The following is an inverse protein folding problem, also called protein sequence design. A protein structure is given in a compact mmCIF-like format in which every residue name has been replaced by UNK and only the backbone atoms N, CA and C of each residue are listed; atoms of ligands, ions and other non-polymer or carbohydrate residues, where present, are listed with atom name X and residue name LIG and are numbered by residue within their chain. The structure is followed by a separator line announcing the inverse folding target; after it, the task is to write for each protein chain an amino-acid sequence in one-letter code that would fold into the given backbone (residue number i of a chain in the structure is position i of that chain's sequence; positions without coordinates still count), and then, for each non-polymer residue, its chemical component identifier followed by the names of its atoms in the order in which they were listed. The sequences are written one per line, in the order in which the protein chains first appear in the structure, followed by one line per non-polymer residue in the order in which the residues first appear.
data_IF_720039984533
#
_entry.id   IF_720039984533
#
_cell.length_a   1.000
_cell.length_b   1.000
_cell.length_c   1.000
_cell.angle_alpha   90.00
_cell.angle_beta   90.00
_cell.angle_gamma   90.00
#
_symmetry.space_group_name_H-M   'P 1'
#
loop_
_entity.id
_entity.type
_entity.pdbx_description
1 polymer ?
#
# COMPACT_ATOMS: atom_id res chain seq x y z
N UNK A 1 -7.45 16.80 11.74
CA UNK A 1 -8.17 16.97 10.52
C UNK A 1 -9.53 16.68 10.78
N UNK A 2 -10.35 15.70 10.13
CA UNK A 2 -11.30 15.31 10.27
C UNK A 2 -12.65 15.84 11.22
N UNK A 3 -12.12 15.37 12.73
CA UNK A 3 -12.97 15.78 13.28
C UNK A 3 -12.64 17.56 13.42
N UNK A 4 -11.83 18.34 13.16
CA UNK A 4 -11.77 19.50 12.86
C UNK A 4 -13.05 20.77 12.81
N UNK A 5 -13.41 21.65 13.33
CA UNK A 5 -14.75 22.01 13.43
C UNK A 5 -14.86 22.94 12.22
N UNK A 6 -13.86 23.29 12.04
CA UNK A 6 -13.38 24.04 10.26
C UNK A 6 -13.32 22.91 8.68
N UNK A 7 -12.76 22.00 9.10
CA UNK A 7 -13.34 21.00 8.10
C UNK A 7 -14.61 20.48 8.20
N UNK A 8 -15.51 19.68 8.99
CA UNK A 8 -16.56 19.64 9.20
C UNK A 8 -17.49 20.84 8.74
N UNK A 9 -17.19 21.90 8.67
CA UNK A 9 -18.52 23.57 8.48
C UNK A 9 -18.18 23.32 7.18
N UNK A 10 -16.56 23.61 6.12
CA UNK A 10 -16.41 23.11 5.11
C UNK A 10 -17.14 22.35 4.22
N UNK A 11 -17.11 20.70 4.65
CA UNK A 11 -18.00 19.72 4.20
C UNK A 11 -19.51 19.80 4.66
N UNK A 12 -19.79 20.40 5.18
CA UNK A 12 -21.38 20.94 5.45
C UNK A 12 -21.32 21.90 3.66
N UNK A 13 -20.91 22.77 4.37
CA UNK A 13 -20.91 23.70 3.26
C UNK A 13 -20.78 23.39 1.69
N UNK A 14 -20.29 22.43 1.46
CA UNK A 14 -19.91 21.50 -0.04
C UNK A 14 -21.80 20.75 -0.76
N UNK A 15 -21.86 19.98 0.89
CA UNK A 15 -22.86 18.80 0.59
C UNK A 15 -23.36 19.02 2.24
N UNK A 16 -24.77 19.55 2.82
CA UNK A 16 -25.57 19.53 3.67
C UNK A 16 -25.89 17.87 4.09
N UNK A 17 -26.08 16.84 2.78
CA UNK A 17 -26.21 15.96 3.18
C UNK A 17 -26.22 15.07 3.61
N UNK A 18 -24.33 15.06 3.19
CA UNK A 18 -23.28 14.34 3.50
C UNK A 18 -22.85 13.85 4.86
N UNK A 19 -22.85 13.13 5.55
CA UNK A 19 -22.43 12.64 6.77
C UNK A 19 -21.34 12.06 7.02
N UNK A 20 -19.93 13.28 7.09
CA UNK A 20 -18.62 12.65 7.17
C UNK A 20 -18.51 11.57 8.49
N UNK A 21 -17.77 10.73 8.41
CA UNK A 21 -17.40 9.87 9.25
C UNK A 21 -16.26 10.65 9.92
N UNK A 22 -16.22 10.01 11.37
CA UNK A 22 -15.49 10.41 12.60
C UNK A 22 -13.94 9.81 12.09
N UNK A 23 -12.91 10.36 12.64
CA UNK A 23 -11.80 9.49 12.41
C UNK A 23 -11.52 8.09 12.91
N UNK A 24 -12.35 8.08 13.73
CA UNK A 24 -12.40 6.26 14.49
C UNK A 24 -13.10 5.65 13.68
N UNK A 25 -14.08 5.85 12.83
CA UNK A 25 -14.92 5.61 11.85
C UNK A 25 -13.71 5.26 10.76
N UNK A 26 -13.46 6.10 10.35
CA UNK A 26 -11.80 6.00 9.25
C UNK A 26 -10.82 4.75 9.52
N UNK A 27 -10.54 5.52 10.72
CA UNK A 27 -9.47 4.45 10.74
C UNK A 27 -9.64 3.07 11.09
N UNK A 28 -11.04 2.68 11.97
CA UNK A 28 -11.23 1.36 12.66
C UNK A 28 -12.21 0.57 11.94
N UNK A 29 -12.92 0.92 10.90
CA UNK A 29 -13.81 0.08 9.99
C UNK A 29 -13.65 0.37 8.69
N UNK A 30 -13.79 1.83 8.25
CA UNK A 30 -13.33 1.87 6.58
C UNK A 30 -12.04 1.14 6.28
N UNK A 31 -10.91 2.45 6.69
CA UNK A 31 -9.12 1.80 5.88
C UNK A 31 -9.07 0.30 6.24
N UNK A 32 -9.92 -0.23 7.20
CA UNK A 32 -8.97 -1.70 7.07
C UNK A 32 -10.39 -2.72 5.95
N UNK A 33 -11.59 -2.10 5.84
CA UNK A 33 -12.26 -2.77 4.96
C UNK A 33 -11.74 -2.72 3.56
N UNK A 34 -11.23 -1.06 3.27
CA UNK A 34 -10.50 -0.84 1.82
C UNK A 34 -9.49 -1.54 2.18
N UNK A 35 -8.12 -2.15 2.84
CA UNK A 35 -7.10 -2.61 3.01
C UNK A 35 -7.73 -4.10 2.67
N UNK A 36 -8.55 -4.94 3.33
CA UNK A 36 -8.82 -6.25 3.05
C UNK A 36 -9.77 -6.07 1.69
N UNK A 37 -9.87 -5.49 1.42
CA UNK A 37 -10.23 -5.44 -0.60
C UNK A 37 -9.43 -5.37 -1.38
N UNK A 38 -8.91 -4.45 -1.40
CA UNK A 38 -7.55 -4.00 -2.05
C UNK A 38 -6.08 -5.31 -2.03
N UNK A 39 -6.20 -5.92 -0.76
CA UNK A 39 -5.12 -7.24 -0.67
C UNK A 39 -5.93 -8.28 -1.16
N UNK A 40 -7.07 -8.20 -1.10
CA UNK A 40 -7.67 -9.59 -1.96
C UNK A 40 -7.74 -9.29 -3.54
N UNK A 41 -7.80 -7.92 -4.10
CA UNK A 41 -8.01 -8.10 -5.46
C UNK A 41 -6.06 -8.08 -5.90
N UNK A 42 -5.04 -7.63 -5.02
CA UNK A 42 -3.71 -7.85 -5.37
C UNK A 42 -3.25 -9.23 -5.35
N UNK A 43 -3.62 -10.48 -4.67
CA UNK A 43 -3.50 -11.52 -4.57
C UNK A 43 -4.18 -12.09 -5.35
N UNK A 44 -5.00 -11.94 -5.80
CA UNK A 44 -6.02 -12.69 -7.14
C UNK A 44 -5.43 -12.11 -8.49
N UNK A 45 -4.73 -10.80 -8.65
CA UNK A 45 -3.62 -10.61 -9.73
C UNK A 45 -2.95 -11.21 -9.42
N UNK A 46 -1.87 -11.24 -8.38
CA UNK A 46 -0.70 -12.15 -8.22
C UNK A 46 -0.83 -13.63 -8.76
N UNK A 47 -2.05 -14.39 -8.34
CA UNK A 47 -2.00 -15.67 -8.76
C UNK A 47 -2.03 -15.58 -10.45
N UNK A 48 -2.59 -14.97 -11.22
CA UNK A 48 -2.41 -14.39 -12.52
C UNK A 48 -1.39 -14.50 -13.57
N UNK A 49 0.05 -14.15 -12.50
CA UNK A 49 0.89 -13.32 -12.78
C UNK A 49 2.07 -14.79 -13.37
N UNK A 50 2.08 -14.57 -14.72
CA UNK A 50 2.92 -15.45 -15.16
C UNK A 50 4.39 -15.94 -15.24
N UNK A 51 4.94 -13.92 -15.00
CA UNK A 51 6.12 -13.28 -14.87
C UNK A 51 6.30 -12.30 -14.61
N UNK A 52 6.80 -11.54 -13.62
CA UNK A 52 6.56 -10.36 -13.23
C UNK A 52 8.76 -9.83 -12.91
N UNK A 53 8.91 -8.78 -12.71
CA UNK A 53 9.99 -8.40 -12.37
C UNK A 53 9.33 -7.40 -11.42
N UNK A 54 10.22 -7.65 -10.29
CA UNK A 54 10.40 -7.07 -8.88
C UNK A 54 11.14 -5.40 -8.59
N UNK A 55 10.52 -4.52 -8.45
CA UNK A 55 11.37 -3.08 -8.02
C UNK A 55 11.48 -3.10 -6.66
N UNK A 56 12.45 -2.64 -6.07
CA UNK A 56 12.89 -2.24 -4.24
C UNK A 56 13.08 -0.40 -4.57
N UNK A 57 12.33 0.24 -4.38
CA UNK A 57 12.16 1.28 -3.20
C UNK A 57 12.49 1.69 -1.86
N UNK A 58 14.23 2.04 -2.09
CA UNK A 58 14.59 2.30 -0.60
C UNK A 58 14.81 4.10 -0.13
N UNK A 59 14.43 4.64 1.03
CA UNK A 59 14.38 5.78 1.54
C UNK A 59 14.42 6.18 2.63
N UNK A 60 15.16 7.25 3.35
CA UNK A 60 15.03 7.54 4.70
C UNK A 60 14.16 8.84 4.52
N UNK A 61 13.16 8.41 5.83
CA UNK A 61 12.38 9.61 6.21
C UNK A 61 12.98 10.64 6.74
N UNK A 62 12.14 11.93 6.77
CA UNK A 62 12.62 13.09 7.61
C UNK A 62 12.61 12.86 9.14
N UNK A 63 12.13 11.49 9.53
CA UNK A 63 12.45 11.12 10.93
C UNK A 63 13.71 10.28 11.12
N UNK A 64 13.94 10.12 10.21
CA UNK A 64 15.53 9.11 10.21
C UNK A 64 14.66 7.66 10.18
N UNK A 65 13.61 7.24 9.92
CA UNK A 65 13.29 6.00 9.98
C UNK A 65 13.63 5.50 8.45
N UNK A 66 13.50 4.54 8.13
CA UNK A 66 14.66 3.81 7.20
C UNK A 66 13.02 2.54 6.74
N UNK A 67 12.82 3.08 5.12
CA UNK A 67 11.80 2.39 4.15
C UNK A 67 12.25 1.35 3.12
N UNK A 68 11.65 0.68 2.48
CA UNK A 68 11.24 -0.37 1.72
C UNK A 68 9.90 -0.42 1.19
N UNK A 69 9.78 -0.15 -0.25
CA UNK A 69 8.86 -0.61 -0.85
C UNK A 69 9.25 -1.82 -2.05
N UNK A 70 8.41 -2.48 -2.00
CA UNK A 70 8.45 -3.57 -3.26
C UNK A 70 7.52 -3.92 -4.38
N UNK A 71 7.97 -3.81 -5.14
CA UNK A 71 6.14 -3.45 -6.77
C UNK A 71 6.57 -4.24 -7.33
N UNK A 72 5.96 -5.37 -7.76
CA UNK A 72 5.87 -6.20 -9.02
C UNK A 72 4.70 -6.02 -10.04
N UNK A 73 5.86 -5.70 -11.58
CA UNK A 73 5.75 -5.23 -12.72
C UNK A 73 5.76 -6.52 -13.69
N UNK A 74 4.50 -6.41 -14.29
CA UNK A 74 4.05 -7.73 -15.23
C UNK A 74 3.05 -7.28 -16.70
N UNK A 75 3.51 -7.76 -17.69
CA UNK A 75 2.44 -7.99 -18.56
C UNK A 75 1.42 -8.99 -18.43
N UNK A 76 0.21 -8.53 -18.92
CA UNK A 76 -0.97 -9.33 -18.52
C UNK A 76 -1.11 -9.95 -20.18
N UNK A 77 -2.03 -10.65 -20.61
CA UNK A 77 -2.27 -11.28 -21.58
C UNK A 77 -2.95 -10.59 -22.86
N UNK A 78 -3.04 -9.05 -22.56
CA UNK A 78 -3.24 -7.78 -23.76
C UNK A 78 -1.81 -7.26 -23.60
N UNK A 79 -0.86 -7.84 -23.52
CA UNK A 79 0.44 -6.95 -23.42
C UNK A 79 0.24 -5.86 -22.45
N UNK A 80 -0.36 -5.55 -21.76
CA UNK A 80 -0.73 -4.42 -20.99
C UNK A 80 0.59 -4.63 -19.76
N UNK A 81 1.11 -3.23 -19.54
CA UNK A 81 2.21 -2.88 -18.14
C UNK A 81 1.34 -2.71 -17.27
N UNK A 82 1.35 -3.82 -16.22
CA UNK A 82 0.59 -3.66 -14.93
C UNK A 82 1.99 -3.43 -13.36
N UNK A 83 1.45 -2.57 -12.93
CA UNK A 83 2.76 -2.29 -11.45
C UNK A 83 1.46 -2.62 -10.05
N UNK A 84 1.96 -3.60 -9.22
CA UNK A 84 1.37 -3.99 -7.84
C UNK A 84 2.30 -3.35 -7.08
N UNK A 85 2.00 -2.57 -6.21
CA UNK A 85 2.49 -2.40 -5.03
C UNK A 85 2.05 -3.46 -3.76
N UNK A 86 3.32 -4.63 -3.91
CA UNK A 86 3.29 -5.52 -2.82
C UNK A 86 3.01 -5.84 -1.14
N UNK A 87 4.56 -4.35 -0.75
CA UNK A 87 4.44 -3.41 0.35
C UNK A 87 4.98 -2.77 1.04
N UNK A 88 4.95 -1.83 1.32
CA UNK A 88 5.96 -0.74 2.29
C UNK A 88 6.18 -0.87 3.41
N UNK A 89 7.26 -1.49 4.06
CA UNK A 89 7.52 -1.61 5.45
C UNK A 89 9.18 -0.66 5.86
N UNK A 90 8.93 -0.81 7.49
CA UNK A 90 10.53 0.09 7.85
C UNK A 90 10.79 -1.21 7.54
N UNK A 91 12.40 -0.99 7.53
CA UNK A 91 13.68 -1.50 7.89
C UNK A 91 14.32 -1.21 9.38
N UNK A 92 13.83 -2.51 9.63
CA UNK A 92 15.03 -2.25 11.04
C UNK A 92 16.59 -2.82 11.01
N UNK A 93 16.81 -2.50 9.64
CA UNK A 93 18.06 -3.64 9.39
C UNK A 93 19.09 -2.55 8.71
N UNK A 94 20.38 -2.44 8.54
CA UNK A 94 20.92 -1.30 7.47
C UNK A 94 20.62 -1.95 6.00
N UNK A 95 20.62 -1.28 4.94
CA UNK A 95 20.34 -1.47 3.44
C UNK A 95 21.62 -1.71 2.68
N UNK A 96 22.30 -3.27 3.74
CA UNK A 96 23.19 -4.37 2.68
C UNK A 96 22.19 -4.90 1.81
N UNK A 97 22.78 -5.05 0.35
CA UNK A 97 22.42 -5.70 -0.19
C UNK A 97 21.99 -7.08 0.01
N UNK A 98 22.59 -7.85 1.43
CA UNK A 98 21.78 -9.29 1.75
C UNK A 98 20.68 -8.97 2.14
N UNK A 99 20.23 -7.78 3.10
CA UNK A 99 18.99 -7.87 4.22
C UNK A 99 18.18 -7.24 2.95
N UNK A 100 18.60 -6.53 1.70
CA UNK A 100 17.26 -5.97 0.77
C UNK A 100 16.76 -7.77 -0.08
N UNK A 101 18.02 -8.65 -0.47
CA UNK A 101 17.35 -9.49 -0.81
C UNK A 101 16.53 -10.30 0.44
N UNK A 102 16.72 -10.38 1.43
CA UNK A 102 16.02 -11.11 2.23
C UNK A 102 14.69 -10.52 2.87
N UNK A 103 14.51 -9.27 3.08
CA UNK A 103 13.09 -8.71 3.10
C UNK A 103 12.27 -8.74 1.37
N UNK A 104 13.24 -9.02 0.42
CA UNK A 104 12.26 -8.90 -0.84
C UNK A 104 11.53 -10.59 -1.16
N UNK A 105 12.58 -11.26 -0.44
CA UNK A 105 12.02 -12.46 -0.55
C UNK A 105 11.13 -13.10 0.00
N UNK A 106 11.12 -12.62 1.16
CA UNK A 106 10.02 -12.89 2.38
C UNK A 106 8.41 -12.12 1.93
N UNK A 107 8.53 -11.37 0.85
CA UNK A 107 6.94 -10.15 0.38
C UNK A 107 7.55 -11.40 -0.98
N UNK A 108 7.84 -11.54 -1.60
CA UNK A 108 7.49 -12.48 -2.88
C UNK A 108 7.00 -13.87 -2.42
N UNK A 109 7.60 -14.43 -1.29
CA UNK A 109 6.72 -15.91 -0.58
C UNK A 109 5.34 -15.44 -0.31
N UNK A 110 5.32 -14.16 0.71
CA UNK A 110 4.22 -13.67 1.31
C UNK A 110 2.69 -13.85 -0.01
N UNK A 111 2.97 -13.28 -1.14
CA UNK A 111 2.50 -13.43 -2.28
C UNK A 111 2.22 -14.29 -3.26
N UNK A 112 2.79 -14.73 -3.21
CA UNK A 112 3.17 -16.20 -3.70
C UNK A 112 3.61 -16.09 -5.42
N UNK A 113 4.55 -15.16 -5.65
CA UNK A 113 5.36 -14.58 -7.11
C UNK A 113 5.83 -15.86 -6.99
#
# INVERSE_FOLDING_TARGET
MVNERGFRVFVSALNPSYRLPNRDTIVNTLLPAIYEQVSHDVRQACCAIKKACLTTDCWTSANNDSFMSVTAHYLDDEFKMNSLLLDVSILFVPHTSANLVSETLKIDENWNL
#
